data_IF_313237090684
#
_entry.id   IF_313237090684
#
_cell.length_a   1.000
_cell.length_b   1.000
_cell.length_c   1.000
_cell.angle_alpha   90.00
_cell.angle_beta   90.00
_cell.angle_gamma   90.00
#
_symmetry.space_group_name_H-M   'P 1'
#
loop_
_entity.id
_entity.type
_entity.pdbx_description
1 polymer ?
#
# COMPACT_ATOMS: atom_id res chain seq x y z
N UNK A 1 -6.20 48.06 12.16
CA UNK A 1 -5.21 47.64 10.21
C UNK A 1 -6.06 46.05 10.45
N UNK A 2 -7.27 45.65 9.60
CA UNK A 2 -8.03 44.37 9.62
C UNK A 2 -7.11 43.99 8.87
N UNK A 3 -6.02 42.70 8.95
CA UNK A 3 -5.81 42.08 7.95
C UNK A 3 -6.55 40.99 7.83
N UNK A 4 -7.74 41.37 6.75
CA UNK A 4 -8.81 39.68 6.46
C UNK A 4 -7.93 38.35 5.91
N UNK A 5 -8.40 37.48 6.92
CA UNK A 5 -7.77 36.51 6.59
C UNK A 5 -8.37 35.22 5.77
N UNK A 6 -9.43 35.55 4.81
CA UNK A 6 -9.47 34.85 3.59
C UNK A 6 -8.88 34.52 2.74
N UNK A 7 -7.74 33.90 2.73
CA UNK A 7 -6.47 33.62 2.35
C UNK A 7 -6.52 31.97 2.36
N UNK A 8 -6.68 31.25 3.48
CA UNK A 8 -6.54 30.09 3.74
C UNK A 8 -7.33 28.95 3.98
N UNK A 9 -8.03 28.74 2.20
CA UNK A 9 -9.13 28.04 1.80
C UNK A 9 -9.06 26.88 0.79
N UNK A 10 -7.46 27.08 -0.05
CA UNK A 10 -7.56 26.45 -1.34
C UNK A 10 -6.54 25.54 -1.14
N UNK A 11 -6.22 24.60 0.15
CA UNK A 11 -5.09 23.50 -0.44
C UNK A 11 -6.04 21.92 -0.21
N UNK A 12 -7.18 22.25 -0.33
CA UNK A 12 -7.72 20.69 0.25
C UNK A 12 -8.28 20.02 -1.36
N UNK A 13 -7.42 20.04 -2.32
CA UNK A 13 -7.10 19.53 -3.74
C UNK A 13 -7.03 17.85 -3.33
N UNK A 14 -7.53 17.01 -2.76
CA UNK A 14 -7.04 15.54 -3.10
C UNK A 14 -6.36 15.30 -4.67
N UNK A 15 -5.24 14.63 -5.00
CA UNK A 15 -4.40 14.78 -5.52
C UNK A 15 -4.44 12.81 -5.73
N UNK A 16 -5.08 12.23 -7.06
CA UNK A 16 -5.04 10.70 -6.90
C UNK A 16 -3.87 10.11 -7.90
N UNK A 17 -3.08 11.14 -8.55
CA UNK A 17 -2.11 10.95 -9.28
C UNK A 17 -1.13 9.95 -9.09
N UNK A 18 -0.85 9.87 -7.59
CA UNK A 18 -0.01 8.94 -7.13
C UNK A 18 -0.42 7.79 -6.84
N UNK A 19 -1.80 7.74 -6.33
CA UNK A 19 -2.34 6.37 -6.03
C UNK A 19 -2.69 5.59 -7.53
N UNK A 20 -2.79 6.41 -8.90
CA UNK A 20 -2.89 5.91 -9.86
C UNK A 20 -1.80 5.04 -10.29
N UNK A 21 -0.88 6.12 -10.29
CA UNK A 21 0.69 5.29 -10.58
C UNK A 21 1.17 3.82 -9.90
N UNK A 22 0.63 4.12 -8.83
CA UNK A 22 0.94 2.62 -7.64
C UNK A 22 0.00 1.99 -8.19
N UNK A 23 -1.27 2.16 -8.71
CA UNK A 23 -2.27 1.44 -9.15
C UNK A 23 -1.54 0.60 -10.08
N UNK A 24 -1.24 1.61 -11.20
CA UNK A 24 -0.36 0.95 -13.15
C UNK A 24 1.04 -0.08 -12.72
N UNK A 25 1.72 0.65 -11.47
CA UNK A 25 2.76 -0.54 -10.73
C UNK A 25 2.44 -1.60 -10.40
N UNK A 26 1.56 -1.84 -9.69
CA UNK A 26 0.54 -2.78 -9.49
C UNK A 26 0.13 -4.02 -10.31
N UNK A 27 -0.29 -3.39 -11.23
CA UNK A 27 -0.50 -4.28 -12.52
C UNK A 27 0.79 -4.76 -13.17
N UNK A 28 1.38 -3.87 -13.49
CA UNK A 28 2.98 -4.22 -14.05
C UNK A 28 3.44 -5.04 -13.14
N UNK A 29 3.61 -5.48 -11.85
CA UNK A 29 3.69 -6.27 -10.76
C UNK A 29 3.20 -7.77 -10.78
N UNK A 30 1.84 -7.59 -11.08
CA UNK A 30 1.19 -8.95 -11.37
C UNK A 30 1.14 -9.30 -12.57
N UNK A 31 1.20 -8.57 -13.75
CA UNK A 31 1.41 -9.15 -14.79
C UNK A 31 2.52 -9.83 -15.39
N UNK A 32 3.68 -9.08 -14.50
CA UNK A 32 4.83 -9.82 -14.88
C UNK A 32 4.97 -10.96 -13.79
N UNK A 33 4.49 -11.42 -12.51
CA UNK A 33 4.50 -12.48 -11.81
C UNK A 33 3.33 -13.60 -12.42
N UNK A 34 2.11 -13.10 -13.26
CA UNK A 34 1.51 -14.14 -14.25
C UNK A 34 1.55 -15.33 -14.91
N UNK A 35 2.40 -13.62 -16.28
CA UNK A 35 2.46 -14.21 -17.28
C UNK A 35 3.99 -13.90 -17.59
N UNK A 36 4.77 -13.54 -16.99
CA UNK A 36 6.27 -13.26 -17.17
C UNK A 36 7.30 -13.36 -16.14
N UNK A 37 7.25 -14.36 -15.74
CA UNK A 37 8.14 -14.37 -14.16
C UNK A 37 9.27 -14.30 -14.46
N UNK A 38 9.92 -14.63 -15.55
CA UNK A 38 11.24 -14.76 -16.03
C UNK A 38 11.98 -13.14 -16.24
N UNK A 39 10.61 -11.73 -16.05
CA UNK A 39 11.20 -10.50 -16.71
C UNK A 39 11.26 -10.10 -15.03
N UNK A 40 11.82 -9.65 -14.73
CA UNK A 40 12.59 -9.33 -13.59
C UNK A 40 12.05 -8.13 -13.56
N UNK A 41 12.44 -7.36 -14.16
CA UNK A 41 12.01 -5.44 -14.26
C UNK A 41 10.39 -5.33 -13.97
N UNK A 42 9.89 -6.47 -14.20
CA UNK A 42 8.10 -6.21 -14.31
C UNK A 42 7.87 -5.99 -13.13
N UNK A 43 8.30 -7.10 -12.08
CA UNK A 43 8.20 -7.22 -10.21
C UNK A 43 8.77 -6.08 -9.68
N UNK A 44 10.26 -5.15 -10.35
CA UNK A 44 10.80 -3.99 -9.71
C UNK A 44 9.91 -2.75 -9.72
N UNK A 45 9.57 -2.53 -11.20
CA UNK A 45 8.77 -1.87 -11.14
C UNK A 45 7.43 -1.84 -9.86
N UNK A 46 7.00 -3.06 -9.72
CA UNK A 46 5.72 -2.89 -8.40
C UNK A 46 6.35 -2.87 -7.73
N UNK A 47 7.21 -2.84 -7.08
CA UNK A 47 7.58 -2.43 -5.76
C UNK A 47 7.39 -1.08 -5.59
N UNK A 48 7.43 -0.09 -6.65
CA UNK A 48 6.86 1.22 -6.09
C UNK A 48 5.65 1.56 -5.84
N UNK A 49 4.60 0.52 -5.85
CA UNK A 49 3.16 0.38 -5.07
C UNK A 49 2.72 0.56 -3.95
N UNK A 50 3.76 -0.52 -3.21
CA UNK A 50 3.64 -0.46 -1.95
C UNK A 50 4.09 0.95 -1.00
N UNK A 51 5.05 1.80 -0.82
CA UNK A 51 5.34 2.60 -0.33
C UNK A 51 4.38 3.51 -0.62
N UNK A 52 4.34 4.08 -1.46
CA UNK A 52 3.31 4.74 -2.24
C UNK A 52 1.66 4.30 -1.71
N UNK A 53 1.42 3.28 -1.14
CA UNK A 53 0.26 2.76 -0.69
C UNK A 53 0.02 3.30 0.74
N UNK A 54 0.90 2.60 1.27
CA UNK A 54 1.51 2.78 2.66
C UNK A 54 1.21 4.11 3.12
N UNK A 55 2.03 5.31 2.49
CA UNK A 55 1.83 6.48 2.42
C UNK A 55 0.64 6.86 2.74
N UNK A 56 0.06 6.59 2.11
CA UNK A 56 -1.43 7.02 1.79
C UNK A 56 -2.37 6.52 2.89
N UNK A 57 -1.62 5.09 3.52
CA UNK A 57 -2.56 4.74 4.40
C UNK A 57 -2.19 5.59 5.29
N UNK A 58 -1.05 6.00 5.53
CA UNK A 58 -0.71 6.98 7.08
C UNK A 58 -1.40 8.46 6.88
N UNK A 59 -1.30 8.67 5.85
CA UNK A 59 -2.08 10.07 5.76
C UNK A 59 -3.85 10.03 5.56
N UNK A 60 -3.98 8.87 5.22
CA UNK A 60 -5.77 8.81 5.16
C UNK A 60 -6.29 8.60 7.16
N UNK A 61 -4.87 7.86 7.41
CA UNK A 61 -5.13 8.16 9.29
C UNK A 61 -5.54 9.46 9.67
N UNK A 62 -4.60 10.37 9.56
CA UNK A 62 -4.38 11.50 10.16
C UNK A 62 -5.23 12.50 9.66
N UNK A 63 -5.81 12.05 8.49
CA UNK A 63 -6.93 13.71 7.77
C UNK A 63 -8.57 12.27 7.78
N UNK A 64 -8.86 11.34 8.33
CA UNK A 64 -9.99 10.78 8.59
C UNK A 64 -10.95 11.06 9.32
N UNK A 65 -12.21 11.85 8.85
CA UNK A 65 -13.39 12.42 10.32
C UNK A 65 -13.83 10.88 10.79
N UNK A 66 -13.69 9.88 10.27
CA UNK A 66 -14.40 8.37 10.13
C UNK A 66 -13.99 6.95 10.44
N UNK A 67 -12.53 6.98 11.60
CA UNK A 67 -11.68 5.67 11.76
C UNK A 67 -12.67 4.70 11.44
N UNK A 68 -13.74 4.10 12.10
CA UNK A 68 -14.69 2.92 11.87
C UNK A 68 -14.45 2.82 10.35
N UNK A 69 -15.10 3.38 9.76
CA UNK A 69 -15.80 3.45 8.42
C UNK A 69 -14.11 2.97 7.54
N UNK A 70 -13.16 3.60 8.17
CA UNK A 70 -12.13 3.19 7.24
C UNK A 70 -11.49 2.29 7.18
N UNK A 71 -11.60 1.65 8.46
CA UNK A 71 -11.17 0.06 8.92
C UNK A 71 -12.52 -0.98 8.30
N UNK A 72 -13.82 -0.64 8.24
CA UNK A 72 -14.76 -1.34 7.70
C UNK A 72 -14.33 -1.37 5.99
N UNK A 73 -14.01 -0.54 5.24
CA UNK A 73 -13.57 -0.40 4.05
C UNK A 73 -12.54 -1.02 3.96
N UNK A 74 -11.46 -0.90 4.26
CA UNK A 74 -10.31 -1.53 4.33
C UNK A 74 -10.64 -3.31 4.26
N UNK A 75 -11.63 -4.00 5.54
CA UNK A 75 -11.56 -5.17 5.74
C UNK A 75 -12.45 -5.61 4.73
N UNK A 76 -13.93 -5.06 4.43
CA UNK A 76 -14.85 -5.43 3.64
C UNK A 76 -13.47 -5.71 2.24
N UNK A 77 -12.96 -4.66 1.23
CA UNK A 77 -12.17 -4.87 -0.03
C UNK A 77 -11.50 -6.03 -0.17
N UNK A 78 -10.21 -5.87 1.48
CA UNK A 78 -9.41 -7.18 1.78
C UNK A 78 -10.37 -8.39 1.67
N UNK A 79 -11.67 -8.86 2.31
CA UNK A 79 -12.32 -9.93 2.43
C UNK A 79 -12.55 -10.71 1.10
N UNK A 80 -13.30 -9.50 0.54
CA UNK A 80 -13.86 -9.99 -1.37
C UNK A 80 -12.34 -10.40 -2.26
N UNK A 81 -11.11 -9.46 -1.53
CA UNK A 81 -10.09 -9.83 -2.61
C UNK A 81 -9.39 -11.23 -2.55
N UNK A 82 -9.79 -11.46 -1.28
CA UNK A 82 -9.14 -12.78 -0.81
C UNK A 82 -9.28 -13.87 -1.78
N UNK A 83 -10.38 -14.21 -1.96
CA UNK A 83 -10.74 -15.19 -2.89
C UNK A 83 -9.76 -15.20 -4.49
N UNK A 84 -10.19 -13.64 -5.05
CA UNK A 84 -9.33 -14.02 -6.49
C UNK A 84 -8.05 -14.14 -6.12
N UNK A 85 -7.44 -13.28 -5.09
CA UNK A 85 -5.94 -13.14 -4.64
C UNK A 85 -5.72 -14.89 -4.91
N UNK A 86 -6.22 -15.26 -3.91
CA UNK A 86 -5.76 -16.81 -3.52
C UNK A 86 -5.55 -17.57 -4.88
N UNK A 87 -6.94 -17.74 -5.68
CA UNK A 87 -6.80 -18.23 -7.13
C UNK A 87 -5.82 -17.86 -7.97
N UNK A 88 -5.56 -16.69 -8.26
CA UNK A 88 -4.80 -15.99 -9.16
C UNK A 88 -2.77 -16.46 -8.94
N UNK A 89 -2.77 -16.30 -7.61
CA UNK A 89 -1.48 -16.29 -7.03
C UNK A 89 -1.04 -17.70 -6.60
N UNK A 90 -1.79 -18.64 -6.29
CA UNK A 90 -1.85 -19.60 -5.28
C UNK A 90 -0.95 -19.71 -4.29
N UNK A 91 -1.46 -19.03 -3.24
CA UNK A 91 -0.87 -18.23 -2.04
C UNK A 91 -1.75 -18.39 -1.37
N UNK A 92 -1.71 -19.24 0.13
CA UNK A 92 -2.53 -19.15 1.18
C UNK A 92 -2.09 -17.73 2.65
N UNK A 93 -1.83 -16.85 1.45
CA UNK A 93 -1.19 -15.84 2.03
C UNK A 93 -2.33 -15.07 2.26
N UNK A 94 -2.93 -13.57 3.48
CA UNK A 94 -3.47 -12.72 3.17
C UNK A 94 -3.09 -11.38 2.29
N UNK A 95 -4.06 -11.10 1.45
CA UNK A 95 -3.66 -10.61 0.16
C UNK A 95 -3.00 -8.87 1.17
N UNK A 96 -2.40 -8.05 0.24
CA UNK A 96 -2.19 -6.66 0.79
C UNK A 96 -3.06 -5.68 1.48
N UNK A 97 -4.17 -5.63 0.92
CA UNK A 97 -4.97 -5.03 2.15
C UNK A 97 -5.51 -5.61 3.35
N UNK A 98 -5.16 -6.35 3.91
CA UNK A 98 -4.87 -7.09 4.94
C UNK A 98 -3.41 -6.70 5.67
N UNK A 99 -2.85 -6.30 5.30
CA UNK A 99 -1.18 -5.65 5.44
C UNK A 99 -1.21 -4.14 5.31
N UNK A 100 -1.87 -3.59 4.80
CA UNK A 100 -3.12 -1.81 4.95
C UNK A 100 -3.89 -1.80 6.41
N UNK A 101 -4.33 -2.45 6.49
CA UNK A 101 -5.55 -2.71 7.60
C UNK A 101 -4.67 -2.47 9.14
N UNK A 102 -3.98 -3.99 8.70
CA UNK A 102 -3.16 -3.87 10.43
C UNK A 102 -2.27 -2.87 10.50
N UNK A 103 -1.66 -2.60 9.44
CA UNK A 103 -1.08 -1.27 9.38
C UNK A 103 -1.71 0.04 9.93
N UNK A 104 -3.19 0.29 9.84
CA UNK A 104 -4.03 1.34 10.27
C UNK A 104 -4.27 1.20 11.76
N UNK A 105 -4.47 -0.20 11.99
CA UNK A 105 -4.61 -0.57 13.06
C UNK A 105 -3.26 0.05 14.38
N UNK A 106 -2.61 -0.58 13.58
CA UNK A 106 -1.02 -0.41 14.72
C UNK A 106 -0.51 0.82 14.68
N UNK A 107 -1.00 2.13 13.48
CA UNK A 107 -1.02 3.54 13.91
C UNK A 107 -1.90 4.12 15.13
N UNK A 108 -3.02 3.31 14.78
CA UNK A 108 -3.96 4.18 15.88
C UNK A 108 -3.57 3.44 17.60
N UNK A 109 -3.47 1.99 17.24
CA UNK A 109 -2.95 1.71 18.97
C UNK A 109 -1.98 2.52 19.83
N UNK A 110 -0.25 2.73 18.79
CA UNK A 110 0.29 3.97 19.12
C UNK A 110 -0.13 5.18 19.69
N UNK A 111 -0.93 5.60 18.88
CA UNK A 111 -1.62 6.64 18.97
C UNK A 111 -2.15 6.89 20.04
N UNK A 112 -2.81 5.83 20.73
CA UNK A 112 -4.02 5.95 21.68
C UNK A 112 -2.90 5.40 22.65
N UNK A 113 -1.77 5.40 22.50
CA UNK A 113 -0.66 4.78 23.80
C UNK A 113 -1.37 3.31 24.23
N UNK A 114 -1.97 2.64 23.48
CA UNK A 114 -2.59 1.32 23.75
C UNK A 114 -1.59 0.26 22.92
N UNK A 115 -0.42 0.03 23.82
CA UNK A 115 0.92 -0.72 23.40
C UNK A 115 0.73 -2.10 23.35
N UNK A 116 -0.20 -2.60 24.13
CA UNK A 116 -0.52 -3.98 24.32
C UNK A 116 -1.11 -4.39 23.04
N UNK A 117 -2.20 -3.73 22.50
CA UNK A 117 -2.78 -3.98 21.33
C UNK A 117 -1.90 -3.84 20.40
N UNK A 118 -1.02 -2.93 19.97
CA UNK A 118 -0.09 -2.44 19.15
C UNK A 118 1.01 -4.37 19.13
N UNK A 119 1.26 -4.64 20.07
CA UNK A 119 2.05 -5.49 20.23
C UNK A 119 1.27 -6.66 19.91
N UNK A 120 -0.30 -6.90 20.10
CA UNK A 120 -0.96 -8.07 20.15
C UNK A 120 -1.07 -7.82 17.97
N UNK A 121 -1.02 -6.91 17.64
CA UNK A 121 -1.22 -6.75 16.32
C UNK A 121 0.45 -6.99 15.53
N UNK A 122 1.62 -7.15 16.33
CA UNK A 122 2.96 -7.38 15.56
C UNK A 122 2.67 -9.08 15.69
N UNK A 123 2.08 -9.58 16.72
CA UNK A 123 1.93 -11.25 16.91
C UNK A 123 0.76 -11.64 15.97
N UNK A 124 0.07 -10.81 16.20
CA UNK A 124 -0.90 -11.65 14.82
C UNK A 124 -0.53 -11.55 13.34
N UNK A 125 0.32 -10.31 13.12
CA UNK A 125 0.49 -10.07 11.99
C UNK A 125 1.93 -11.18 11.76
N UNK A 126 2.81 -11.42 12.40
CA UNK A 126 3.53 -12.48 12.17
C UNK A 126 3.04 -14.30 11.84
N UNK A 127 2.15 -14.38 12.52
CA UNK A 127 1.26 -15.66 12.59
C UNK A 127 0.74 -15.99 11.45
N UNK A 128 -0.10 -15.27 10.91
CA UNK A 128 -1.62 -15.41 10.01
C UNK A 128 -0.36 -15.00 8.33
N UNK A 129 0.55 -14.11 8.33
CA UNK A 129 1.65 -14.22 7.12
C UNK A 129 0.59 -13.34 5.88
N UNK A 130 0.33 -12.25 6.17
CA UNK A 130 0.11 -11.40 4.58
C UNK A 130 0.80 -10.74 3.89
N UNK A 131 1.09 -10.73 2.65
CA UNK A 131 1.87 -10.42 1.30
C UNK A 131 2.74 -9.45 1.91
N UNK A 132 2.52 -8.76 2.61
CA UNK A 132 3.75 -7.88 3.08
C UNK A 132 4.08 -7.53 4.65
N UNK A 133 3.68 -8.25 5.21
CA UNK A 133 3.31 -8.75 7.04
C UNK A 133 3.56 -7.61 7.73
N UNK A 134 4.60 -7.49 8.89
CA UNK A 134 5.44 -6.92 9.33
C UNK A 134 6.13 -5.89 8.77
N UNK A 135 6.48 -6.07 7.55
CA UNK A 135 7.79 -4.75 6.61
C UNK A 135 6.10 -3.85 6.48
N UNK A 136 5.07 -4.16 5.68
CA UNK A 136 4.49 -3.48 5.84
C UNK A 136 4.01 -2.35 6.67
N UNK A 137 3.97 -3.41 7.96
CA UNK A 137 3.51 -2.47 9.17
C UNK A 137 4.48 -1.72 9.66
N UNK A 138 5.76 -1.46 9.61
CA UNK A 138 6.77 -0.85 9.96
C UNK A 138 7.27 0.21 9.24
N UNK A 139 7.22 -0.37 7.66
CA UNK A 139 6.65 1.03 6.66
C UNK A 139 5.89 2.05 7.17
N UNK A 140 4.83 1.35 7.13
CA UNK A 140 3.40 2.68 7.10
C UNK A 140 4.08 3.39 8.18
N UNK A 141 4.25 2.68 9.59
CA UNK A 141 4.46 3.76 10.42
C UNK A 141 5.44 4.10 10.40
N UNK A 142 6.45 4.50 9.41
CA UNK A 142 7.45 5.03 9.37
C UNK A 142 7.16 6.41 8.71
N UNK A 143 6.06 6.05 7.76
CA UNK A 143 5.66 7.58 7.02
C UNK A 143 4.55 8.39 7.82
N UNK A 144 4.19 7.09 8.62
CA UNK A 144 3.73 8.08 9.91
C UNK A 144 4.05 8.84 10.99
N UNK A 145 5.42 8.68 11.63
CA UNK A 145 5.81 8.99 12.76
C UNK A 145 7.02 9.91 12.57
N UNK A 146 7.44 9.86 10.79
CA UNK A 146 8.46 10.69 10.66
C UNK A 146 8.43 11.69 9.56
N UNK A 147 7.40 11.28 9.25
CA UNK A 147 6.58 12.41 8.25
C UNK A 147 7.61 13.99 7.78
N UNK A 148 7.83 15.04 9.11
CA UNK A 148 8.09 15.97 9.63
C UNK A 148 9.69 15.95 9.03
N UNK A 149 10.16 14.61 9.43
CA UNK A 149 11.78 14.49 9.31
C UNK A 149 12.41 13.74 8.27
N UNK A 150 11.86 14.07 6.93
CA UNK A 150 12.02 13.53 5.60
C UNK A 150 13.69 12.18 5.13
N UNK A 151 14.42 12.98 5.41
CA UNK A 151 16.06 12.78 5.75
C UNK A 151 15.84 11.35 6.42
N UNK A 152 15.54 11.50 7.52
CA UNK A 152 15.49 10.31 8.72
C UNK A 152 14.91 9.09 8.10
N UNK A 153 13.32 9.69 7.64
CA UNK A 153 12.18 8.55 7.30
C UNK A 153 13.25 8.02 5.96
N UNK A 154 13.97 8.35 5.17
CA UNK A 154 14.80 7.97 3.85
C UNK A 154 15.39 6.87 4.57
N UNK A 155 16.23 7.28 5.70
CA UNK A 155 17.52 6.34 5.80
C UNK A 155 16.47 5.19 6.94
N UNK A 156 15.06 5.37 7.51
CA UNK A 156 14.56 4.15 7.73
C UNK A 156 14.10 3.22 7.10
N UNK A 157 13.61 3.79 5.89
CA UNK A 157 12.73 3.50 5.26
C UNK A 157 14.17 2.18 4.47
N UNK A 158 15.68 2.95 4.24
CA UNK A 158 15.90 2.24 3.10
C UNK A 158 16.62 1.31 4.42
N UNK A 159 17.43 1.20 5.56
CA UNK A 159 17.38 0.22 6.58
C UNK A 159 16.45 -0.42 6.90
N UNK A 160 15.15 -0.38 6.56
CA UNK A 160 13.96 -1.17 6.73
C UNK A 160 13.98 -2.65 5.78
N UNK A 161 14.32 -1.82 4.44
CA UNK A 161 14.15 -3.22 3.34
C UNK A 161 15.41 -3.83 2.82
N UNK A 162 16.62 -3.22 3.74
CA UNK A 162 18.20 -3.96 3.87
C UNK A 162 18.05 -5.03 4.75
N UNK A 163 17.13 -4.56 6.01
CA UNK A 163 16.83 -5.63 7.18
C UNK A 163 15.91 -6.39 6.44
N UNK A 164 15.23 -6.32 5.50
CA UNK A 164 13.99 -6.78 5.78
C UNK A 164 14.92 -8.29 4.48
N UNK A 165 15.77 -7.90 3.36
CA UNK A 165 15.69 -8.66 2.58
C UNK A 165 17.32 -9.92 3.17
N UNK A 166 17.96 -9.01 4.16
CA UNK A 166 18.68 -10.18 4.95
C UNK A 166 17.66 -11.25 5.91
N UNK A 167 16.81 -10.83 6.08
CA UNK A 167 15.77 -11.91 6.95
C UNK A 167 15.01 -12.78 5.71
N UNK A 168 14.82 -12.57 4.87
CA UNK A 168 13.62 -13.18 4.04
C UNK A 168 14.36 -13.79 2.55
N UNK A 169 15.91 -13.40 2.45
CA UNK A 169 16.57 -13.04 1.23
C UNK A 169 15.79 -13.07 -0.40
N UNK A 170 14.59 -12.09 0.36
CA UNK A 170 13.60 -11.88 -0.84
C UNK A 170 14.39 -10.33 -1.61
N UNK A 171 15.74 -10.10 -2.75
CA UNK A 171 15.79 -8.63 -3.32
C UNK A 171 14.73 -8.16 -3.77
N UNK A 172 13.85 -8.91 -4.21
CA UNK A 172 12.82 -7.96 -4.37
C UNK A 172 12.64 -6.60 -3.89
N UNK A 173 12.81 -6.58 -2.00
CA UNK A 173 12.52 -5.88 -1.43
C UNK A 173 13.14 -4.58 -1.48
N UNK A 174 14.63 -4.84 -1.99
CA UNK A 174 15.23 -3.77 -2.11
C UNK A 174 14.89 -2.85 -2.76
N UNK A 175 14.06 -2.91 -3.92
CA UNK A 175 13.84 -1.87 -4.82
C UNK A 175 12.22 -1.33 -4.55
N UNK A 176 12.12 -1.92 -3.49
CA UNK A 176 11.17 -0.66 -2.72
C UNK A 176 11.55 0.85 -2.35
N UNK A 177 12.61 0.41 -2.41
CA UNK A 177 13.35 2.30 -2.78
C UNK A 177 12.99 3.42 -3.44
N UNK A 178 12.56 2.79 -5.19
CA UNK A 178 12.41 3.47 -5.78
C UNK A 178 10.79 4.37 -5.40
N UNK A 179 9.78 3.79 -4.96
CA UNK A 179 8.57 4.26 -4.26
C UNK A 179 8.92 5.36 -3.38
N UNK A 180 10.03 5.09 -2.75
CA UNK A 180 10.22 6.01 -1.36
C UNK A 180 10.17 7.66 -1.76
N UNK A 181 10.56 8.23 -2.86
CA UNK A 181 10.90 9.40 -3.03
C UNK A 181 9.50 10.02 -3.56
N UNK A 182 9.01 9.08 -4.20
CA UNK A 182 7.71 9.68 -4.80
C UNK A 182 6.40 9.74 -3.38
N UNK A 183 6.49 8.87 -2.69
CA UNK A 183 5.36 8.77 -1.79
C UNK A 183 6.03 9.85 -0.72
N UNK A 184 7.14 10.15 -0.42
CA UNK A 184 7.58 11.45 0.63
C UNK A 184 6.87 12.48 -0.19
N UNK A 185 7.59 13.00 -1.06
CA UNK A 185 7.65 14.08 -1.70
C UNK A 185 6.47 14.50 -2.74
N UNK A 186 5.81 13.83 -3.38
CA UNK A 186 4.59 14.14 -4.39
C UNK A 186 3.22 13.51 -4.13
N UNK A 187 2.99 13.38 -2.47
CA UNK A 187 1.81 13.37 -2.31
C UNK A 187 0.97 14.50 -2.23
N UNK A 188 1.40 15.87 -2.43
CA UNK A 188 0.08 16.86 -2.67
C UNK A 188 0.47 17.42 -3.87
N UNK A 189 1.98 17.32 -5.05
CA UNK A 189 1.78 18.35 -5.61
C UNK A 189 2.50 17.93 -7.34
N UNK A 190 1.82 17.32 -7.84
CA UNK A 190 2.42 17.37 -9.47
C UNK A 190 1.18 16.95 -10.72
N UNK A 191 0.18 16.69 -10.62
CA UNK A 191 -0.61 16.76 -11.77
C UNK A 191 -2.07 16.50 -10.85
N UNK A 192 -3.11 17.17 -11.47
CA UNK A 192 -4.46 17.29 -10.33
C UNK A 192 -5.14 15.96 -11.04
N UNK A 193 -5.60 14.87 -10.75
CA UNK A 193 -6.50 14.08 -10.92
C UNK A 193 -7.08 13.55 -9.82
N UNK A 194 -8.82 13.82 -10.22
CA UNK A 194 -9.94 12.98 -9.24
C UNK A 194 -10.54 12.12 -9.57
N UNK A 195 -10.38 11.43 -8.97
CA UNK A 195 -10.67 9.57 -9.17
C UNK A 195 -12.20 9.78 -8.23
N UNK A 196 -13.21 8.80 -8.62
CA UNK A 196 -14.31 8.66 -7.88
C UNK A 196 -13.98 7.95 -6.38
N UNK A 197 -14.39 8.16 -5.43
CA UNK A 197 -14.10 8.01 -3.53
C UNK A 197 -13.81 6.48 -3.51
N UNK A 198 -14.80 5.46 -4.20
CA UNK A 198 -14.65 4.47 -4.26
C UNK A 198 -13.81 3.61 -5.67
N UNK A 199 -13.06 4.55 -6.32
CA UNK A 199 -12.21 4.00 -7.44
C UNK A 199 -11.25 2.95 -7.32
N UNK A 200 -10.11 3.08 -6.30
CA UNK A 200 -8.99 2.21 -5.72
C UNK A 200 -9.46 1.31 -4.85
N UNK A 201 -10.74 1.34 -4.31
CA UNK A 201 -10.93 0.00 -3.61
C UNK A 201 -11.62 -0.69 -4.63
N UNK A 202 -12.25 -0.48 -5.37
CA UNK A 202 -12.69 -1.32 -6.41
C UNK A 202 -12.01 -1.83 -7.63
N UNK A 203 -10.82 -0.91 -7.51
CA UNK A 203 -9.83 -1.90 -8.52
C UNK A 203 -9.11 -3.01 -8.13
N UNK A 204 -8.83 -2.99 -6.75
CA UNK A 204 -8.18 -4.01 -6.55
C UNK A 204 -8.67 -5.70 -6.54
N UNK A 205 -10.08 -6.06 -5.98
CA UNK A 205 -10.80 -6.91 -6.47
C UNK A 205 -10.63 -6.70 -8.30
N UNK A 206 -11.45 -5.85 -8.95
CA UNK A 206 -11.47 -6.37 -10.90
C UNK A 206 -10.06 -6.51 -11.19
N UNK A 207 -9.13 -6.21 -11.36
CA UNK A 207 -8.01 -6.00 -11.59
C UNK A 207 -7.37 -7.85 -11.14
N UNK A 208 -7.49 -7.76 -10.24
CA UNK A 208 -7.34 -9.71 -10.02
C UNK A 208 -7.99 -10.34 -10.62
N UNK A 209 -9.28 -10.01 -10.65
CA UNK A 209 -10.48 -10.76 -11.54
C UNK A 209 -10.21 -10.96 -13.12
N UNK A 210 -9.85 -9.69 -13.43
CA UNK A 210 -9.43 -9.65 -14.90
C UNK A 210 -8.45 -10.32 -15.26
N UNK A 211 -7.26 -10.65 -14.42
CA UNK A 211 -5.63 -10.96 -14.48
C UNK A 211 -6.07 -12.88 -14.49
N UNK A 212 -7.81 -13.01 -13.89
CA UNK A 212 -7.46 -14.82 -13.76
C UNK A 212 -8.39 -14.57 -15.12
N UNK A 213 -9.27 -13.80 -15.60
CA UNK A 213 -10.35 -13.88 -16.85
C UNK A 213 -8.76 -14.34 -17.79
N UNK A 214 -8.04 -13.23 -18.12
CA UNK A 214 -6.92 -13.61 -19.38
C UNK A 214 -5.85 -14.68 -18.88
N UNK A 215 -5.84 -14.85 -17.95
CA UNK A 215 -4.78 -16.49 -17.48
C UNK A 215 -5.42 -17.55 -17.77
N UNK A 216 -6.80 -17.73 -18.22
CA UNK A 216 -7.64 -18.50 -18.19
C UNK A 216 -8.15 -18.99 -19.49
N UNK A 217 -8.49 -17.86 -20.14
CA UNK A 217 -8.54 -17.37 -21.48
C UNK A 217 -6.93 -18.14 -22.60
N UNK A 218 -5.95 -17.25 -21.93
CA UNK A 218 -4.70 -17.79 -22.96
C UNK A 218 -4.96 -19.46 -22.67
N UNK A 219 -5.15 -19.94 -21.48
CA UNK A 219 -4.69 -21.42 -21.21
C UNK A 219 -5.74 -22.47 -22.06
N UNK A 220 -7.02 -21.91 -22.28
CA UNK A 220 -7.92 -22.54 -23.30
C UNK A 220 -7.83 -21.95 -24.74
N UNK A 221 -6.97 -21.20 -25.26
CA UNK A 221 -6.62 -21.01 -26.42
C UNK A 221 -5.61 -22.35 -27.10
N UNK A 222 -6.78 -22.86 -28.49
CA UNK A 222 -5.47 -24.10 -28.95
C UNK A 222 -4.25 -23.50 -29.09
N UNK A 223 -3.25 -24.03 -28.97
CA UNK A 223 -1.67 -23.88 -29.60
C UNK A 223 -2.20 -23.92 -30.75
#
# INVERSE_FOLDING_TARGET
MVINSSGLSLINDKNDFLKLAAALSMIVDHVGLVFFPQIMPLRIIGRIAFPIFAAGIADGYRHTSNLKMYFYRLLFFGAISQIPFMILFGKNELNIIFSLLLSLLFIFACDKRKYWLALLIIIFAYFIKCDYGLYGIIMTSLFYFFRSQKLLLVVCLAALSLLAYKVSDQILLLFSFLGFIPAIYFQQQLIKIKLPKHFFYWFYPLHLIALIFIKYFIALWPK
#
